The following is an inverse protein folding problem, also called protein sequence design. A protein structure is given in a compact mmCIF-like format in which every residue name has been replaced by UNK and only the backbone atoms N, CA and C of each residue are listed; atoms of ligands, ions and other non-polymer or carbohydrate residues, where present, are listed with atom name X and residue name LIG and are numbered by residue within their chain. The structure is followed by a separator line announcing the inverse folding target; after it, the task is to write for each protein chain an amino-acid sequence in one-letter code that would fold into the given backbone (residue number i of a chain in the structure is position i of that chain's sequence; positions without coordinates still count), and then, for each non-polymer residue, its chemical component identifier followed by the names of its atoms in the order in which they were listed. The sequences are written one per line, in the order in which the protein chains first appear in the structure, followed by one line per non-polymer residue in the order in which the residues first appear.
data_IF_897966353463
#
_entry.id   IF_897966353463
#
_cell.length_a   1.000
_cell.length_b   1.000
_cell.length_c   1.000
_cell.angle_alpha   90.00
_cell.angle_beta   90.00
_cell.angle_gamma   90.00
#
_symmetry.space_group_name_H-M   'P 1'
#
loop_
_entity.id
_entity.type
_entity.pdbx_description
1 polymer ?
#
# COMPACT_ATOMS: atom_id res chain seq x y z
N UNK A 1 -20.84 6.18 1.10
CA UNK A 1 -20.74 5.29 0.90
C UNK A 1 -21.11 4.24 2.41
N UNK A 2 -22.34 3.75 2.16
CA UNK A 2 -23.16 3.01 2.96
C UNK A 2 -22.46 1.66 3.37
N UNK A 3 -21.54 1.67 4.97
CA UNK A 3 -21.23 0.86 5.20
C UNK A 3 -22.38 -0.77 5.47
N UNK A 4 -21.96 -1.78 4.33
CA UNK A 4 -23.05 -2.89 4.82
C UNK A 4 -22.60 -3.66 6.22
N UNK A 5 -23.62 -4.13 6.90
CA UNK A 5 -23.44 -4.84 8.19
C UNK A 5 -22.99 -6.23 7.91
N UNK A 6 -22.04 -6.57 8.44
CA UNK A 6 -21.44 -7.86 7.67
C UNK A 6 -20.08 -7.76 7.32
N UNK A 7 -19.56 -6.83 6.55
CA UNK A 7 -18.92 -6.23 5.65
C UNK A 7 -17.39 -5.56 5.87
N UNK A 8 -16.49 -6.30 5.95
CA UNK A 8 -15.23 -5.31 6.54
C UNK A 8 -14.37 -4.70 5.11
N UNK A 9 -14.56 -3.49 4.97
CA UNK A 9 -14.06 -3.63 3.89
C UNK A 9 -12.28 -2.21 4.45
N UNK A 10 -11.44 -3.01 3.54
CA UNK A 10 -10.13 -2.34 3.77
C UNK A 10 -9.79 -1.90 2.46
N UNK A 11 -9.28 -0.81 2.68
CA UNK A 11 -8.46 0.02 1.14
C UNK A 11 -7.13 -0.27 1.32
N UNK A 12 -6.43 -1.09 0.29
CA UNK A 12 -4.28 -0.47 0.55
C UNK A 12 -4.30 0.30 -0.74
N UNK A 13 -3.39 0.80 -0.68
CA UNK A 13 -3.18 1.82 -1.50
C UNK A 13 -1.39 1.25 -1.82
N UNK A 14 -1.17 1.16 -2.85
CA UNK A 14 0.38 0.48 -3.08
C UNK A 14 0.94 1.71 -3.77
N UNK A 15 2.01 2.09 -3.24
CA UNK A 15 2.96 3.09 -3.37
C UNK A 15 4.23 2.57 -4.16
N UNK A 16 5.12 3.48 -4.05
CA UNK A 16 6.65 2.78 -4.48
C UNK A 16 7.67 2.79 -3.81
N UNK A 17 8.79 1.50 -3.31
CA UNK A 17 9.95 1.62 -1.85
C UNK A 17 10.76 3.01 -2.37
N UNK A 18 11.45 3.62 -1.97
CA UNK A 18 12.69 4.37 -2.15
C UNK A 18 13.87 3.89 -1.35
N UNK A 19 14.65 4.07 -2.62
CA UNK A 19 16.09 2.88 -2.00
C UNK A 19 17.14 4.31 -2.20
N UNK A 20 17.11 4.73 -0.71
CA UNK A 20 18.02 6.07 -0.92
C UNK A 20 17.95 7.36 -2.19
N UNK A 21 18.28 7.65 -3.22
CA UNK A 21 17.85 8.56 -3.64
C UNK A 21 17.24 7.90 -5.19
N UNK A 22 17.33 6.87 -5.26
CA UNK A 22 16.06 6.00 -6.54
C UNK A 22 15.00 5.52 -5.92
N UNK A 23 13.99 5.10 -6.45
CA UNK A 23 12.76 4.29 -6.53
C UNK A 23 12.58 3.05 -7.53
N UNK A 24 12.11 2.25 -6.59
CA UNK A 24 11.79 0.65 -7.65
C UNK A 24 10.69 0.50 -6.97
N UNK A 25 9.47 -0.10 -7.90
CA UNK A 25 8.49 -0.74 -7.62
C UNK A 25 8.68 -1.85 -6.56
N UNK A 26 7.33 -1.99 -5.77
CA UNK A 26 7.20 -3.21 -5.31
C UNK A 26 7.48 -4.32 -4.94
N UNK A 27 7.94 -5.26 -4.42
CA UNK A 27 7.86 -6.76 -5.06
C UNK A 27 7.00 -7.32 -4.44
N UNK A 28 6.67 -8.61 -5.09
CA UNK A 28 5.29 -9.26 -5.13
C UNK A 28 4.87 -9.62 -3.04
N UNK A 29 6.26 -10.33 -2.75
CA UNK A 29 6.39 -10.03 -1.48
C UNK A 29 6.26 -9.08 -0.22
N UNK A 30 6.81 -7.85 -1.06
CA UNK A 30 6.10 -6.59 0.36
C UNK A 30 4.84 -6.39 -0.29
N UNK A 31 4.42 -6.31 -1.38
CA UNK A 31 2.65 -6.64 -1.47
C UNK A 31 2.25 -7.57 -0.45
N UNK A 32 2.45 -8.88 -0.66
CA UNK A 32 1.78 -9.46 -0.04
C UNK A 32 1.69 -9.62 1.05
N UNK A 33 2.77 -9.33 1.87
CA UNK A 33 2.91 -8.90 3.36
C UNK A 33 2.03 -7.88 3.86
N UNK A 34 2.10 -6.52 3.23
CA UNK A 34 1.46 -5.23 3.85
C UNK A 34 -0.05 -5.24 3.51
N UNK A 35 -0.11 -6.39 2.75
CA UNK A 35 -1.58 -6.71 2.35
C UNK A 35 -1.80 -7.44 3.45
N UNK A 36 -1.67 -8.49 4.05
CA UNK A 36 -1.88 -9.33 4.90
C UNK A 36 -1.62 -8.63 6.22
N UNK A 37 -0.47 -7.73 6.68
CA UNK A 37 -0.78 -7.04 7.64
C UNK A 37 -2.04 -5.81 7.48
N UNK A 38 -2.60 -5.76 6.57
CA UNK A 38 -3.53 -4.72 6.77
C UNK A 38 -5.20 -4.96 6.69
N UNK A 39 -5.24 -6.67 6.36
CA UNK A 39 -5.98 -7.00 6.97
C UNK A 39 -6.32 -7.87 8.22
N UNK A 40 -4.49 -8.11 9.21
CA UNK A 40 -4.81 -8.10 10.99
C UNK A 40 -4.78 -6.89 11.29
N UNK A 41 -4.93 -5.71 10.80
CA UNK A 41 -5.37 -4.28 11.60
C UNK A 41 -6.70 -3.83 11.41
N UNK A 42 -7.05 -2.95 12.36
CA UNK A 42 -8.54 -2.32 12.15
C UNK A 42 -8.91 -1.50 11.44
N UNK A 43 -7.79 -0.88 10.37
CA UNK A 43 -7.91 0.36 9.98
C UNK A 43 -8.16 0.11 8.17
N UNK A 44 -9.33 1.00 7.75
CA UNK A 44 -9.97 1.16 6.75
C UNK A 44 -9.22 1.69 5.45
N UNK A 45 -7.79 1.75 5.84
CA UNK A 45 -6.65 2.50 4.95
C UNK A 45 -5.46 1.68 5.02
N UNK A 46 -5.13 1.36 4.36
CA UNK A 46 -3.72 0.89 4.39
C UNK A 46 -2.48 1.40 3.66
N UNK A 47 -1.50 1.89 3.46
CA UNK A 47 -0.69 2.32 2.14
C UNK A 47 0.96 1.72 2.70
N UNK A 48 1.07 0.67 1.89
CA UNK A 48 2.36 0.31 1.28
C UNK A 48 3.46 0.65 0.40
N UNK A 49 4.39 1.36 0.85
CA UNK A 49 5.59 1.83 0.75
C UNK A 49 4.95 3.01 0.30
N UNK A 50 5.58 3.85 -0.60
CA UNK A 50 5.57 5.27 -0.30
C UNK A 50 5.40 6.13 -1.42
N UNK A 51 4.15 7.31 -1.28
CA UNK A 51 3.84 8.30 -2.08
C UNK A 51 3.99 9.11 -3.04
N UNK A 52 4.78 9.66 -1.74
CA UNK A 52 5.69 11.06 -1.79
C UNK A 52 7.06 11.14 -1.72
N UNK A 53 8.16 11.45 -2.43
CA UNK A 53 7.83 12.65 -3.86
C UNK A 53 6.98 12.02 -4.80
N UNK A 54 5.89 12.05 -5.90
CA UNK A 54 5.21 11.65 -6.95
C UNK A 54 6.31 11.49 -8.19
N UNK A 55 7.26 12.68 -7.63
CA UNK A 55 8.43 13.13 -8.83
C UNK A 55 9.63 11.70 -8.68
N UNK A 56 9.86 11.33 -7.54
CA UNK A 56 10.35 10.16 -7.36
C UNK A 56 10.15 8.64 -7.73
N UNK A 57 9.29 8.61 -8.60
CA UNK A 57 8.11 7.42 -8.91
C UNK A 57 9.10 6.73 -9.91
N UNK A 58 9.27 5.66 -10.02
CA UNK A 58 10.44 5.12 -11.06
C UNK A 58 9.84 4.72 -12.46
N UNK A 59 10.26 5.42 -13.36
CA UNK A 59 9.84 5.31 -14.75
C UNK A 59 9.62 3.70 -15.52
N UNK A 60 8.78 3.47 -16.30
CA UNK A 60 8.45 2.20 -16.66
C UNK A 60 9.81 1.65 -17.57
#
# INVERSE_FOLDING_TARGET
MTARPGIAYTQVILGFHLEGETARWLTHAEIAGGVLDALAGPTARHVIGTLEPWERRPAR
#
